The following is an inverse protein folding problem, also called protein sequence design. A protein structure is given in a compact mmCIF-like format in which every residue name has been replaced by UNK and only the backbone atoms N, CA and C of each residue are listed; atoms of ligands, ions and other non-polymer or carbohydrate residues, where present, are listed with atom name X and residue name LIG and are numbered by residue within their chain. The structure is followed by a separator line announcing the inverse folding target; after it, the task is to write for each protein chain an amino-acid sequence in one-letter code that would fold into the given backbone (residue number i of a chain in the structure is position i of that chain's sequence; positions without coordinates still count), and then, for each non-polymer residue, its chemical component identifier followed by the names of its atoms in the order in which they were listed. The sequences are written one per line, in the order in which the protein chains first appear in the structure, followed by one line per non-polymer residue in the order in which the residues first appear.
data_IF_475310877257
#
_entry.id   IF_475310877257
#
_cell.length_a   1.000
_cell.length_b   1.000
_cell.length_c   1.000
_cell.angle_alpha   90.00
_cell.angle_beta   90.00
_cell.angle_gamma   90.00
#
_symmetry.space_group_name_H-M   'P 1'
#
loop_
_entity.id
_entity.type
_entity.pdbx_description
1 polymer ?
#
# COMPACT_ATOMS: atom_id res chain seq x y z
N UNK A 1 4.89 9.62 12.31
CA UNK A 1 4.88 10.55 11.72
C UNK A 1 5.56 10.26 10.37
N UNK A 2 4.85 10.45 9.27
CA UNK A 2 5.25 10.08 8.04
C UNK A 2 5.23 11.50 7.01
N UNK A 3 6.49 11.69 6.65
CA UNK A 3 6.53 12.55 5.69
C UNK A 3 7.82 12.23 4.81
N UNK A 4 7.37 13.08 3.68
CA UNK A 4 7.65 12.54 2.46
C UNK A 4 8.78 13.51 1.66
N UNK A 5 8.92 13.51 0.64
CA UNK A 5 9.22 14.68 -0.17
C UNK A 5 8.51 14.35 -1.55
N UNK A 6 8.11 15.48 -2.34
CA UNK A 6 7.76 15.04 -3.55
C UNK A 6 8.28 14.59 -4.65
N UNK A 7 8.29 13.58 -5.57
CA UNK A 7 9.05 13.24 -6.46
C UNK A 7 8.38 12.97 -8.20
N UNK A 8 8.84 12.75 -8.92
CA UNK A 8 8.55 11.65 -9.85
C UNK A 8 8.19 10.75 -9.90
N UNK A 9 6.91 10.31 -10.46
CA UNK A 9 6.38 8.75 -10.24
C UNK A 9 7.18 7.66 -10.94
N UNK A 10 7.91 8.17 -11.90
CA UNK A 10 8.58 6.88 -12.55
C UNK A 10 10.13 6.94 -11.73
N UNK A 11 10.21 8.30 -10.95
CA UNK A 11 11.58 7.80 -10.08
C UNK A 11 11.58 6.67 -9.23
N UNK A 12 10.03 5.90 -8.79
CA UNK A 12 9.88 4.93 -7.79
C UNK A 12 9.49 3.74 -8.93
N UNK A 13 8.55 3.84 -10.00
CA UNK A 13 8.08 2.83 -10.48
C UNK A 13 9.15 2.07 -11.74
N UNK A 14 9.64 3.09 -12.22
CA UNK A 14 10.82 2.99 -13.12
C UNK A 14 11.62 1.84 -12.91
N UNK A 15 12.88 1.46 -13.79
CA UNK A 15 13.95 0.80 -13.57
C UNK A 15 15.21 0.62 -12.84
N UNK A 16 15.06 2.16 -12.21
CA UNK A 16 15.89 2.52 -11.46
C UNK A 16 15.70 2.94 -9.86
N UNK A 17 14.14 2.51 -9.65
CA UNK A 17 13.50 2.49 -8.03
C UNK A 17 14.50 2.02 -7.38
N UNK A 18 13.90 2.51 -5.93
CA UNK A 18 14.59 1.95 -4.66
C UNK A 18 14.80 0.53 -4.36
N UNK A 19 13.70 -0.23 -4.72
CA UNK A 19 13.46 -1.93 -4.72
C UNK A 19 12.80 -2.44 -6.11
N UNK A 20 13.36 -3.61 -5.60
CA UNK A 20 12.70 -4.33 -7.21
C UNK A 20 11.15 -5.02 -6.46
N UNK A 21 10.28 -3.50 -7.64
CA UNK A 21 8.76 -4.35 -7.64
C UNK A 21 8.17 -4.91 -8.47
N UNK A 22 7.38 -5.94 -8.18
CA UNK A 22 6.53 -6.79 -9.30
C UNK A 22 4.85 -5.80 -9.00
N UNK A 23 4.44 -5.17 -10.32
CA UNK A 23 3.31 -4.84 -10.10
C UNK A 23 2.22 -5.32 -11.08
N UNK A 24 1.19 -5.76 -10.58
CA UNK A 24 0.32 -5.90 -10.83
C UNK A 24 -0.41 -5.50 -12.14
N UNK A 25 -0.97 -5.67 -13.78
CA UNK A 25 -1.93 -5.28 -13.95
C UNK A 25 -3.03 -4.49 -13.16
N UNK A 26 -3.84 -5.17 -12.54
CA UNK A 26 -4.87 -4.32 -11.49
C UNK A 26 -4.88 -3.55 -10.92
N UNK A 27 -3.64 -3.35 -10.13
CA UNK A 27 -2.81 -2.10 -9.36
C UNK A 27 -2.46 -0.84 -10.28
N UNK A 28 -2.19 -1.39 -11.68
CA UNK A 28 -1.98 -0.69 -12.42
C UNK A 28 -3.13 0.38 -13.32
N UNK A 29 -4.05 -0.60 -13.61
CA UNK A 29 -4.97 0.37 -14.45
C UNK A 29 -6.27 0.81 -12.93
N UNK A 30 -6.09 0.50 -11.80
CA UNK A 30 -7.27 1.08 -11.04
C UNK A 30 -6.47 2.00 -10.02
N UNK A 31 -4.94 1.71 -9.48
CA UNK A 31 -4.47 2.93 -9.13
C UNK A 31 -3.53 3.88 -9.45
N UNK A 32 -2.39 2.81 -10.15
CA UNK A 32 -1.56 3.75 -10.30
C UNK A 32 -2.04 4.78 -11.74
N UNK A 33 -3.25 4.44 -12.54
CA UNK A 33 -3.34 4.86 -13.71
C UNK A 33 -3.85 6.73 -13.36
N UNK A 34 -4.21 6.51 -11.72
CA UNK A 34 -4.66 7.89 -11.50
C UNK A 34 -3.43 8.25 -10.45
N UNK A 35 -2.32 8.27 -10.36
CA UNK A 35 -1.38 8.99 -9.27
C UNK A 35 -0.76 10.30 -10.65
N UNK A 36 -0.72 11.32 -9.89
CA UNK A 36 -0.02 12.04 -10.21
C UNK A 36 1.29 11.78 -10.94
N UNK A 37 1.73 12.71 -12.29
CA UNK A 37 3.60 12.33 -12.49
C UNK A 37 4.24 12.86 -11.73
N UNK A 38 3.82 14.01 -10.83
CA UNK A 38 4.76 14.43 -9.44
C UNK A 38 3.98 14.09 -8.66
N UNK A 39 4.37 13.12 -7.46
CA UNK A 39 3.68 12.45 -6.22
C UNK A 39 3.59 13.84 -5.59
N UNK A 40 3.33 14.50 -4.73
CA UNK A 40 3.20 15.56 -3.75
C UNK A 40 3.87 14.68 -2.61
N UNK A 41 4.14 15.74 -1.39
CA UNK A 41 4.47 14.97 -0.12
C UNK A 41 3.42 15.00 0.53
N UNK A 42 3.30 13.70 1.22
CA UNK A 42 2.58 13.34 2.04
C UNK A 42 2.99 13.83 3.74
N UNK A 43 2.26 14.25 4.73
CA UNK A 43 2.44 14.85 5.72
C UNK A 43 1.64 14.17 6.98
N UNK A 44 1.56 13.33 7.69
CA UNK A 44 0.93 12.87 8.73
C UNK A 44 1.29 11.89 9.57
N UNK A 45 -0.04 11.30 10.63
CA UNK A 45 0.61 10.17 11.00
C UNK A 45 -0.28 9.04 10.24
N UNK A 46 0.61 7.47 10.48
CA UNK A 46 0.37 6.36 9.57
C UNK A 46 -0.37 5.30 10.86
N UNK A 47 -1.18 4.91 10.83
CA UNK A 47 -1.85 4.25 11.64
C UNK A 47 -1.32 2.62 11.17
N UNK A 48 -1.23 1.74 12.17
CA UNK A 48 -0.78 0.19 11.81
C UNK A 48 -2.03 -0.85 12.44
N UNK A 49 -2.67 -1.16 11.88
CA UNK A 49 -3.42 -2.22 12.73
C UNK A 49 -3.22 -3.13 12.39
N UNK A 50 -2.78 -4.55 12.93
CA UNK A 50 -2.73 -6.20 12.82
C UNK A 50 -3.99 -6.54 12.98
N UNK A 51 -4.43 -7.27 11.69
CA UNK A 51 -5.75 -8.12 12.23
C UNK A 51 -5.33 -9.60 13.45
N UNK A 52 -6.89 -9.14 14.03
CA UNK A 52 -6.89 -10.67 15.19
C UNK A 52 -7.25 -12.06 14.55
N UNK A 53 -8.04 -11.56 13.88
CA UNK A 53 -9.07 -12.74 12.61
C UNK A 53 -8.96 -12.51 11.36
N UNK A 54 -9.73 -13.48 10.90
CA UNK A 54 -9.75 -13.37 9.37
C UNK A 54 -10.85 -12.25 9.13
N UNK A 55 -10.44 -11.12 8.31
CA UNK A 55 -11.60 -10.37 7.80
C UNK A 55 -11.49 -10.05 6.37
N UNK A 56 -12.98 -9.35 5.87
CA UNK A 56 -13.03 -8.82 4.67
C UNK A 56 -12.69 -7.47 4.93
N UNK A 57 -12.62 -6.83 3.86
CA UNK A 57 -12.87 -5.32 3.15
C UNK A 57 -13.95 -4.79 4.39
N UNK A 58 -15.23 -5.37 4.07
CA UNK A 58 -16.45 -4.76 4.69
C UNK A 58 -16.09 -5.03 6.26
N UNK A 59 -16.04 -5.92 7.40
CA UNK A 59 -15.70 -6.27 8.35
C UNK A 59 -15.01 -5.23 8.70
N UNK A 60 -13.34 -4.98 7.93
CA UNK A 60 -12.34 -3.94 8.31
C UNK A 60 -12.67 -2.11 8.28
N UNK A 61 -13.96 -1.99 7.70
CA UNK A 61 -14.63 -0.76 7.31
C UNK A 61 -15.41 -0.36 8.36
N UNK A 62 -16.32 -1.49 9.07
CA UNK A 62 -17.01 -1.37 9.91
C UNK A 62 -16.34 -1.19 11.32
N UNK A 63 -14.89 -1.90 11.61
CA UNK A 63 -14.57 -1.77 12.84
C UNK A 63 -13.69 -0.12 12.54
N UNK A 64 -14.19 0.71 11.96
CA UNK A 64 -13.61 1.11 11.35
C UNK A 64 -11.75 1.61 11.63
N UNK A 65 -11.18 0.80 11.37
CA UNK A 65 -9.99 0.02 11.02
C UNK A 65 -9.04 0.91 9.74
N UNK A 66 -9.59 1.01 8.71
CA UNK A 66 -9.62 1.53 7.50
C UNK A 66 -10.07 3.35 7.32
N UNK A 67 -10.09 4.12 8.14
CA UNK A 67 -10.80 5.54 7.93
C UNK A 67 -9.63 6.21 8.67
N UNK A 68 -9.21 8.01 7.93
CA UNK A 68 -9.61 7.75 6.63
C UNK A 68 -9.13 7.02 5.43
N UNK A 69 -9.38 6.87 4.56
CA UNK A 69 -8.79 6.67 2.89
C UNK A 69 -7.94 6.79 2.62
N UNK A 70 -6.93 6.44 2.32
CA UNK A 70 -5.72 7.29 1.43
C UNK A 70 -6.10 7.77 -0.19
N UNK A 71 -5.81 8.85 -0.90
CA UNK A 71 -5.80 8.96 -1.99
C UNK A 71 -5.18 8.22 -2.73
N UNK A 72 -4.63 8.27 -4.55
CA UNK A 72 -3.57 7.49 -4.92
C UNK A 72 -1.91 7.63 -4.25
N UNK A 73 -2.51 9.21 -4.77
CA UNK A 73 -0.56 10.16 -4.26
C UNK A 73 -0.87 9.80 -2.61
N UNK A 74 -1.28 9.99 -1.98
CA UNK A 74 -1.09 10.15 -0.43
C UNK A 74 -0.42 8.14 -0.19
N UNK A 75 -1.19 6.93 -0.52
CA UNK A 75 -0.74 5.55 -0.44
C UNK A 75 0.62 5.54 -1.48
N UNK A 76 0.93 6.34 -2.68
CA UNK A 76 2.59 6.27 -3.36
C UNK A 76 3.46 6.64 -2.50
N UNK A 77 3.01 7.71 -1.99
CA UNK A 77 4.30 8.68 -1.38
C UNK A 77 4.99 8.04 0.07
N UNK A 78 3.61 7.49 0.89
CA UNK A 78 3.78 6.44 1.88
C UNK A 78 4.23 5.07 1.46
N UNK A 79 3.75 4.37 0.74
CA UNK A 79 4.45 2.72 -0.08
C UNK A 79 6.05 2.84 -0.09
N UNK A 80 6.37 4.58 -0.94
CA UNK A 80 7.63 4.73 -1.58
C UNK A 80 8.36 4.99 -0.17
N UNK A 81 7.73 5.53 0.55
CA UNK A 81 9.05 5.47 1.85
C UNK A 81 9.10 4.72 2.62
N UNK A 82 8.29 4.14 2.92
CA UNK A 82 8.08 2.77 3.66
C UNK A 82 9.28 1.28 2.78
N UNK A 83 8.78 1.00 1.52
CA UNK A 83 9.93 0.24 0.54
C UNK A 83 11.11 0.56 0.04
N UNK A 84 11.37 2.16 0.67
CA UNK A 84 13.01 2.58 0.61
C UNK A 84 13.97 2.57 1.56
N UNK A 85 13.07 2.54 2.73
CA UNK A 85 13.74 1.69 4.01
C UNK A 85 13.78 0.38 4.42
N UNK A 86 13.15 -0.33 3.44
CA UNK A 86 13.09 -2.07 3.23
C UNK A 86 13.43 -2.56 1.78
N UNK A 87 14.32 -1.94 1.21
CA UNK A 87 13.87 -2.48 -0.75
C UNK A 87 14.44 -3.75 -0.14
N UNK A 88 15.26 -4.86 0.24
CA UNK A 88 15.51 -6.17 0.83
C UNK A 88 14.93 -7.11 1.46
N UNK A 89 13.25 -6.34 1.74
CA UNK A 89 12.29 -6.92 2.90
C UNK A 89 13.36 -6.94 4.53
N UNK A 90 14.22 -6.05 4.34
CA UNK A 90 14.59 -5.96 6.03
C UNK A 90 13.43 -5.59 7.06
N UNK A 91 13.63 -5.67 8.20
CA UNK A 91 12.65 -5.71 9.63
C UNK A 91 12.43 -4.17 9.06
N UNK A 92 11.17 -3.98 9.47
CA UNK A 92 10.99 -2.32 9.44
C UNK A 92 9.49 -2.51 9.75
N UNK A 93 8.66 -1.14 9.09
CA UNK A 93 7.12 -0.97 9.44
C UNK A 93 6.04 -1.78 8.44
N UNK A 94 6.62 -2.38 7.11
CA UNK A 94 6.19 -3.32 6.39
C UNK A 94 6.67 -4.91 7.28
N UNK A 95 5.38 -5.35 6.91
CA UNK A 95 5.60 -6.87 7.10
C UNK A 95 6.42 -7.34 5.79
N UNK A 96 7.60 -8.06 6.56
CA UNK A 96 8.30 -9.12 5.32
C UNK A 96 8.43 -10.31 5.74
N UNK A 97 7.56 -11.00 6.41
CA UNK A 97 7.50 -12.43 6.37
C UNK A 97 6.33 -13.13 5.83
N UNK A 98 6.04 -12.35 4.28
CA UNK A 98 5.03 -12.71 3.47
C UNK A 98 3.47 -12.60 4.08
N UNK A 99 3.48 -11.56 4.92
CA UNK A 99 1.68 -11.44 5.00
C UNK A 99 1.91 -10.22 4.32
N UNK A 100 0.15 -9.75 4.03
CA UNK A 100 -0.40 -8.47 3.41
C UNK A 100 0.11 -7.16 4.34
N UNK A 101 0.60 -6.44 3.67
CA UNK A 101 0.24 -5.18 3.99
C UNK A 101 -0.83 -4.72 3.23
N UNK A 102 -2.08 -3.54 3.88
CA UNK A 102 -3.22 -3.25 3.22
C UNK A 102 -2.99 -2.37 3.15
N UNK A 103 -3.48 -1.60 2.24
CA UNK A 103 -4.03 0.20 1.97
C UNK A 103 -5.47 0.37 1.69
N UNK A 104 -5.89 0.74 2.05
CA UNK A 104 -7.45 1.16 1.12
C UNK A 104 -7.35 2.50 0.59
N UNK A 105 -7.55 2.73 -0.92
CA UNK A 105 -7.11 3.78 -1.88
C UNK A 105 -8.63 3.79 -2.49
N UNK A 106 -8.81 5.15 -2.14
CA UNK A 106 -10.13 5.91 -3.13
C UNK A 106 -9.17 7.01 -4.31
N UNK A 107 -9.69 6.00 -5.23
CA UNK A 107 -9.33 6.99 -6.84
C UNK A 107 -10.15 7.81 -7.05
N UNK A 108 -10.18 9.24 -7.25
CA UNK A 108 -11.12 10.46 -7.58
C UNK A 108 -12.41 10.28 -8.00
N UNK A 109 -12.18 9.00 -9.03
CA UNK A 109 -13.44 8.70 -10.01
C UNK A 109 -14.01 7.47 -9.66
N UNK A 110 -13.20 6.54 -8.86
CA UNK A 110 -13.19 5.16 -8.76
C UNK A 110 -13.94 4.41 -7.44
N UNK A 111 -13.73 3.17 -7.81
CA UNK A 111 -14.71 2.58 -6.25
C UNK A 111 -13.18 2.54 -5.30
N UNK A 112 -13.66 2.66 -3.76
CA UNK A 112 -12.56 1.84 -3.18
C UNK A 112 -11.86 0.57 -3.68
N UNK A 113 -10.80 0.65 -3.62
CA UNK A 113 -9.74 -0.32 -3.62
C UNK A 113 -9.14 -1.02 -2.74
N UNK A 114 -8.34 -2.17 -2.19
CA UNK A 114 -7.14 -2.79 -1.33
C UNK A 114 -6.19 -2.99 -2.00
N UNK A 115 -4.97 -2.00 -1.28
CA UNK A 115 -4.42 -2.15 -2.36
C UNK A 115 -2.90 -3.83 -1.43
N UNK A 116 -2.78 -5.04 -1.70
CA UNK A 116 -1.77 -5.25 -0.90
C UNK A 116 -0.45 -5.18 -1.71
N UNK A 117 0.68 -4.59 -0.75
CA UNK A 117 1.72 -5.10 -0.49
C UNK A 117 2.17 -5.91 0.22
N UNK A 118 3.03 -7.05 -0.64
CA UNK A 118 3.45 -8.06 -0.18
C UNK A 118 5.17 -8.26 -0.62
N UNK A 119 5.83 -8.42 0.77
CA UNK A 119 7.32 -9.26 0.58
C UNK A 119 6.73 -10.54 -0.25
N UNK A 120 8.25 -10.60 -1.64
CA UNK A 120 8.12 -12.07 -2.36
C UNK A 120 9.24 -12.84 -1.64
N UNK A 121 9.77 -13.36 -0.34
CA UNK A 121 10.61 -13.77 0.15
C UNK A 121 11.38 -15.16 -0.39
N UNK A 122 11.20 -15.24 -1.32
CA UNK A 122 11.68 -16.12 -2.40
C UNK A 122 12.23 -15.18 -3.46
N UNK A 123 11.53 -14.24 -3.83
CA UNK A 123 11.61 -14.09 -5.61
C UNK A 123 12.81 -12.31 -4.85
N UNK A 124 12.31 -11.72 -3.73
CA UNK A 124 13.61 -10.74 -3.31
C UNK A 124 13.23 -9.56 -4.00
N UNK A 125 11.59 -9.07 -4.01
CA UNK A 125 11.16 -8.16 -4.62
C UNK A 125 9.71 -7.32 -3.99
N UNK A 126 9.13 -6.54 -4.03
CA UNK A 126 7.85 -6.37 -3.54
C UNK A 126 6.60 -6.25 -4.73
N UNK A 127 6.01 -6.77 -3.98
CA UNK A 127 4.53 -6.70 -4.70
C UNK A 127 3.24 -6.23 -4.36
N UNK A 128 3.06 -5.37 -5.42
CA UNK A 128 2.06 -4.33 -5.47
C UNK A 128 0.61 -4.63 -6.13
N UNK A 129 -0.27 -5.47 -5.44
CA UNK A 129 -1.50 -5.65 -6.60
C UNK A 129 -2.92 -4.86 -5.60
N UNK A 130 -4.13 -4.96 -6.36
CA UNK A 130 -5.38 -4.48 -6.06
C UNK A 130 -6.29 -5.45 -6.41
N UNK A 131 -7.18 -5.55 -5.18
CA UNK A 131 -8.46 -5.87 -5.14
C UNK A 131 -9.58 -5.03 -5.01
N UNK A 132 -10.77 -5.56 -5.79
CA UNK A 132 -11.92 -4.97 -5.57
C UNK A 132 -12.61 -5.15 -3.89
N UNK A 133 -13.27 -4.58 -3.42
CA UNK A 133 -13.87 -4.84 -2.20
C UNK A 133 -14.65 -6.06 -1.79
N UNK A 134 -14.17 -6.73 -0.56
CA UNK A 134 -14.52 -8.13 -0.67
C UNK A 134 -14.07 -9.35 -1.45
N UNK A 135 -13.40 -9.14 -2.45
CA UNK A 135 -12.61 -10.16 -3.46
C UNK A 135 -12.08 -10.76 -2.57
N UNK A 136 -11.23 -10.45 -1.83
CA UNK A 136 -10.51 -11.58 -0.73
C UNK A 136 -10.74 -11.14 0.46
N UNK A 137 -10.56 -12.38 1.44
CA UNK A 137 -10.33 -12.60 2.97
C UNK A 137 -9.02 -12.21 3.36
N UNK A 138 -8.85 -11.18 4.21
CA UNK A 138 -7.63 -11.32 4.71
C UNK A 138 -7.35 -12.30 5.51
N UNK A 139 -6.14 -12.65 6.08
CA UNK A 139 -5.68 -13.44 7.19
C UNK A 139 -5.45 -12.93 8.52
N UNK A 140 -5.60 -13.03 9.41
CA UNK A 140 -4.91 -12.55 10.82
C UNK A 140 -3.67 -12.76 10.47
N UNK A 141 -3.52 -11.36 11.33
CA UNK A 141 -1.70 -11.00 11.42
C UNK A 141 -1.62 -9.90 9.95
N UNK A 142 -2.47 -10.15 8.99
CA UNK A 142 -1.78 -9.07 8.29
C UNK A 142 -2.56 -7.26 8.49
N UNK A 143 -1.63 -6.61 8.34
CA UNK A 143 -2.04 -5.39 8.48
C UNK A 143 -2.56 -4.05 7.50
N UNK A 144 -2.95 -3.83 8.42
CA UNK A 144 -4.04 -2.51 7.71
C UNK A 144 -3.26 -1.11 7.93
N UNK A 145 -3.14 -0.52 6.78
CA UNK A 145 -2.25 0.70 6.82
C UNK A 145 -3.46 2.03 6.76
N UNK A 146 -4.02 2.97 7.54
CA UNK A 146 -4.97 3.95 7.49
C UNK A 146 -4.27 5.59 8.01
N UNK A 147 -4.59 7.02 7.61
CA UNK A 147 -4.21 7.79 7.90
C UNK A 147 -4.33 8.02 9.26
N UNK A 148 -4.15 8.21 10.24
CA UNK A 148 -3.98 8.52 11.63
C UNK A 148 -3.86 10.34 11.84
#
# INVERSE_FOLDING_TARGET
MVQTEPFAKDSFFGESGPAELCIWDNFRTQVLSAVSETVPAFRGTLTRTELEEHMGDSEIFANGTSRPLLSPDDFVAVVRDLISRQPRGERGILLTNGDANIFHVQPEDGPVVAVRGRWRVGLGGWSLRAYGRDDVRWLKGHCVFSRG
#
